data_IF_127709686090
#
_entry.id   IF_127709686090
#
_cell.length_a   1.000
_cell.length_b   1.000
_cell.length_c   1.000
_cell.angle_alpha   90.00
_cell.angle_beta   90.00
_cell.angle_gamma   90.00
#
_symmetry.space_group_name_H-M   'P 1'
#
loop_
_entity.id
_entity.type
_entity.pdbx_description
1 polymer ?
#
# COMPACT_ATOMS: atom_id res chain seq x y z
N UNK A 1 -6.23 -19.39 47.29
CA UNK A 1 -5.81 -18.97 45.76
C UNK A 1 -6.68 -18.93 44.58
N UNK A 2 -7.06 -18.72 43.98
CA UNK A 2 -7.83 -18.61 42.24
C UNK A 2 -6.88 -18.93 41.34
N UNK A 3 -6.88 -20.33 41.14
CA UNK A 3 -6.47 -20.83 39.94
C UNK A 3 -6.57 -20.06 38.38
N UNK A 4 -5.91 -19.17 37.95
CA UNK A 4 -5.64 -18.74 36.63
C UNK A 4 -5.68 -19.28 35.07
N UNK A 5 -6.25 -20.55 35.52
CA UNK A 5 -6.08 -21.04 34.19
C UNK A 5 -6.66 -20.47 33.33
N UNK A 6 -5.90 -20.64 31.83
CA UNK A 6 -6.50 -20.13 30.36
C UNK A 6 -7.80 -21.04 30.56
N UNK A 7 -8.56 -19.73 30.13
CA UNK A 7 -10.45 -19.93 30.16
C UNK A 7 -10.21 -21.03 28.46
N UNK A 8 -10.93 -21.85 28.16
CA UNK A 8 -11.45 -22.50 27.32
C UNK A 8 -11.93 -21.71 26.27
N UNK A 9 -12.56 -20.37 26.17
CA UNK A 9 -12.86 -19.37 25.43
C UNK A 9 -11.45 -18.76 24.80
N UNK A 10 -10.25 -18.48 25.84
CA UNK A 10 -9.10 -17.80 25.23
C UNK A 10 -8.19 -18.47 24.38
N UNK A 11 -8.38 -19.79 24.85
CA UNK A 11 -7.47 -21.29 24.42
C UNK A 11 -7.88 -21.34 22.94
N UNK A 12 -9.47 -21.58 22.67
CA UNK A 12 -9.92 -21.70 21.23
C UNK A 12 -9.42 -20.09 20.10
N UNK A 13 -9.91 -19.22 20.90
CA UNK A 13 -9.25 -17.56 20.51
C UNK A 13 -7.87 -17.81 19.89
N UNK A 14 -6.98 -18.44 21.09
CA UNK A 14 -5.33 -18.00 21.02
C UNK A 14 -4.93 -19.16 19.30
N UNK A 15 -5.72 -20.00 19.86
CA UNK A 15 -5.67 -21.17 18.77
C UNK A 15 -5.66 -21.68 17.49
N UNK A 16 -7.11 -20.46 17.42
CA UNK A 16 -7.79 -19.83 16.10
C UNK A 16 -6.92 -19.25 15.67
N UNK A 17 -6.20 -18.21 15.76
CA UNK A 17 -5.60 -17.30 15.46
C UNK A 17 -4.13 -17.76 14.96
N UNK A 18 -3.73 -18.59 15.84
CA UNK A 18 -2.07 -19.28 15.69
C UNK A 18 -2.39 -20.32 14.44
N UNK A 19 -3.31 -21.14 14.54
CA UNK A 19 -3.62 -22.22 13.28
C UNK A 19 -3.95 -21.05 11.88
N UNK A 20 -4.67 -20.12 11.98
CA UNK A 20 -4.97 -19.46 10.47
C UNK A 20 -3.68 -18.76 10.40
N UNK A 21 -2.72 -18.14 11.05
CA UNK A 21 -1.28 -17.46 10.94
C UNK A 21 -0.01 -18.44 10.08
N UNK A 22 -0.07 -19.65 11.04
CA UNK A 22 0.43 -20.52 10.65
C UNK A 22 0.20 -21.60 9.38
N UNK A 23 -1.55 -21.65 8.73
CA UNK A 23 -1.32 -21.99 7.21
C UNK A 23 -0.77 -20.97 6.44
N UNK A 24 -1.57 -19.40 6.43
CA UNK A 24 -1.22 -18.88 5.30
C UNK A 24 0.15 -18.24 5.52
N UNK A 25 1.04 -18.46 5.86
CA UNK A 25 2.82 -18.42 6.22
C UNK A 25 3.09 -19.71 5.40
N UNK A 26 2.11 -21.01 5.77
CA UNK A 26 2.55 -22.52 4.97
C UNK A 26 2.05 -22.31 3.71
N UNK A 27 1.50 -21.46 3.45
CA UNK A 27 0.49 -21.43 1.94
C UNK A 27 1.64 -20.59 0.88
N UNK A 28 1.99 -19.44 1.78
CA UNK A 28 3.22 -18.58 0.83
C UNK A 28 2.01 -16.89 0.71
N UNK A 29 1.02 -17.07 1.45
CA UNK A 29 0.19 -15.94 1.44
C UNK A 29 0.11 -15.03 2.01
N UNK A 30 1.23 -14.73 2.33
CA UNK A 30 1.49 -13.68 3.62
C UNK A 30 2.48 -12.57 3.22
N UNK A 31 2.59 -11.27 3.12
CA UNK A 31 3.63 -10.22 2.83
C UNK A 31 3.57 -9.46 4.13
N UNK A 32 5.07 -9.48 5.06
CA UNK A 32 5.01 -8.96 6.01
C UNK A 32 6.49 -7.97 6.13
N UNK A 33 6.41 -7.49 7.09
CA UNK A 33 7.33 -6.27 7.36
C UNK A 33 8.89 -6.96 7.62
N UNK A 34 9.74 -6.50 7.21
CA UNK A 34 11.47 -7.31 7.96
C UNK A 34 11.61 -7.23 9.39
N UNK A 35 10.87 -5.76 9.98
CA UNK A 35 10.61 -5.85 11.73
C UNK A 35 9.37 -6.87 12.09
N UNK A 36 8.86 -7.44 11.43
CA UNK A 36 7.68 -7.70 11.72
C UNK A 36 6.56 -6.89 13.05
N UNK A 37 6.55 -5.45 12.53
CA UNK A 37 5.89 -5.03 12.66
C UNK A 37 4.29 -4.61 12.15
N UNK A 38 4.15 -5.42 11.09
CA UNK A 38 2.86 -6.19 10.51
C UNK A 38 2.70 -6.75 9.47
N UNK A 39 1.98 -7.50 8.99
CA UNK A 39 1.73 -8.83 8.18
C UNK A 39 0.22 -8.59 7.30
N UNK A 40 0.50 -8.45 6.32
CA UNK A 40 -1.24 -8.36 5.51
C UNK A 40 -1.02 -10.42 5.15
N UNK A 41 -2.32 -11.23 5.46
CA UNK A 41 -2.98 -11.93 4.60
C UNK A 41 -3.05 -11.76 3.14
N UNK A 42 -3.17 -13.20 2.70
CA UNK A 42 -3.72 -12.42 1.16
C UNK A 42 -4.73 -13.57 1.03
N UNK A 43 -5.75 -13.16 0.45
CA UNK A 43 -6.86 -13.99 -0.08
C UNK A 43 -6.88 -14.79 -1.48
N UNK A 44 -6.37 -14.15 -2.39
CA UNK A 44 -6.02 -14.48 -3.44
C UNK A 44 -4.63 -14.36 -4.58
N UNK A 45 -3.87 -13.72 -3.95
CA UNK A 45 -2.76 -13.64 -4.57
C UNK A 45 -1.62 -14.32 -3.34
N UNK A 46 -0.76 -14.55 -4.53
CA UNK A 46 0.36 -14.77 -3.90
C UNK A 46 1.10 -14.07 -3.10
N UNK A 47 2.24 -14.30 -2.16
CA UNK A 47 3.02 -13.49 -1.23
C UNK A 47 3.97 -12.94 -2.09
N UNK A 48 4.35 -13.63 -3.27
CA UNK A 48 5.53 -13.12 -4.10
C UNK A 48 4.79 -12.18 -5.05
N UNK A 49 3.72 -12.43 -5.61
CA UNK A 49 2.57 -11.27 -6.50
C UNK A 49 2.61 -10.11 -5.78
N UNK A 50 2.41 -10.64 -3.91
CA UNK A 50 2.20 -9.31 -3.13
C UNK A 50 3.23 -8.39 -2.91
N UNK A 51 4.63 -8.98 -2.67
CA UNK A 51 5.62 -8.20 -2.48
C UNK A 51 5.93 -7.86 -3.66
N UNK A 52 5.79 -8.40 -4.95
CA UNK A 52 5.76 -7.77 -6.48
C UNK A 52 5.34 -5.98 -6.23
N UNK A 53 4.12 -6.74 -6.35
CA UNK A 53 2.94 -5.03 -6.34
C UNK A 53 3.04 -4.23 -5.28
N UNK A 54 4.04 -4.39 -4.35
CA UNK A 54 4.08 -3.62 -3.02
C UNK A 54 5.63 -2.68 -3.42
N UNK A 55 6.27 -3.58 -3.80
CA UNK A 55 7.59 -2.70 -4.90
C UNK A 55 7.41 -1.52 -5.69
N UNK A 56 6.81 -2.49 -6.72
CA UNK A 56 5.83 -1.55 -7.74
C UNK A 56 5.39 -0.38 -7.53
N UNK A 57 4.73 -0.27 -6.43
CA UNK A 57 4.09 0.77 -5.87
C UNK A 57 4.70 1.32 -5.17
N UNK A 58 5.50 1.06 -4.83
CA UNK A 58 6.92 1.87 -4.15
C UNK A 58 7.76 2.86 -4.91
N UNK A 59 7.91 1.85 -6.09
CA UNK A 59 8.54 2.69 -7.21
C UNK A 59 8.09 3.52 -7.88
N UNK A 60 6.76 3.38 -8.34
CA UNK A 60 5.77 3.94 -9.09
C UNK A 60 5.67 5.46 -8.44
N UNK A 61 5.44 5.61 -7.22
CA UNK A 61 5.56 6.92 -5.84
C UNK A 61 5.99 7.15 -5.21
N UNK A 62 7.41 6.81 -4.99
CA UNK A 62 8.59 6.57 -3.93
C UNK A 62 8.13 8.02 -2.75
N UNK A 63 7.88 7.70 -1.92
CA UNK A 63 7.54 8.37 -0.33
C UNK A 63 8.53 8.36 1.09
N UNK A 64 9.60 8.99 0.72
CA UNK A 64 10.73 8.57 1.89
C UNK A 64 10.19 8.51 3.29
N UNK A 65 9.19 9.51 3.44
CA UNK A 65 8.12 9.35 5.20
C UNK A 65 7.49 8.29 4.94
N UNK A 66 6.97 7.73 4.02
CA UNK A 66 6.10 6.47 3.71
C UNK A 66 6.39 5.09 4.17
N UNK A 67 6.18 4.36 5.30
CA UNK A 67 6.68 3.10 5.50
C UNK A 67 6.41 2.33 4.67
N UNK A 68 6.30 0.62 4.05
CA UNK A 68 5.60 0.03 3.46
C UNK A 68 4.27 -0.55 3.95
N UNK A 69 4.02 -0.76 5.32
CA UNK A 69 2.20 -0.79 5.37
C UNK A 69 1.32 0.09 4.84
N UNK A 70 2.07 1.37 4.27
CA UNK A 70 1.31 2.28 3.44
C UNK A 70 0.93 1.88 1.83
N UNK A 71 1.68 0.81 1.76
CA UNK A 71 1.79 0.48 0.23
C UNK A 71 1.10 -1.12 -0.02
N UNK A 72 0.94 -1.48 1.63
CA UNK A 72 0.79 -3.00 1.62
C UNK A 72 -0.88 -2.92 1.58
N UNK A 73 -1.09 -1.62 1.79
CA UNK A 73 -2.96 -1.23 1.56
C UNK A 73 -2.72 -1.12 -0.12
N UNK A 74 -2.11 -0.86 -0.89
CA UNK A 74 -2.50 -0.71 -2.36
C UNK A 74 -2.62 -2.56 -2.72
N UNK A 75 -2.05 -3.45 -1.66
CA UNK A 75 -1.76 -4.82 -2.68
C UNK A 75 -3.18 -5.53 -2.06
N UNK A 76 -3.56 -4.79 -0.51
CA UNK A 76 -4.95 -5.54 0.08
C UNK A 76 -5.85 -4.99 -1.00
N UNK A 77 -5.90 -3.57 -1.38
CA UNK A 77 -7.24 -3.48 -2.50
C UNK A 77 -7.41 -4.26 -3.54
N UNK A 78 -6.09 -4.69 -4.38
CA UNK A 78 -5.77 -5.44 -5.22
C UNK A 78 -6.14 -6.99 -5.30
N UNK A 79 -5.67 -7.49 -3.90
CA UNK A 79 -6.00 -8.54 -3.43
C UNK A 79 -7.33 -9.15 -3.57
N UNK A 80 -7.91 -7.97 -2.87
CA UNK A 80 -9.18 -7.99 -2.56
C UNK A 80 -10.51 -7.61 -3.55
N UNK A 81 -10.05 -7.06 -5.05
CA UNK A 81 -10.73 -6.93 -5.93
C UNK A 81 -10.37 -8.50 -6.77
N UNK A 82 -9.09 -8.67 -6.59
CA UNK A 82 -9.11 -9.98 -7.33
C UNK A 82 -9.97 -11.16 -6.81
N UNK A 83 -10.34 -11.60 -5.80
CA UNK A 83 -11.09 -12.18 -5.24
C UNK A 83 -12.40 -12.79 -6.55
N UNK A 84 -13.16 -11.59 -6.75
CA UNK A 84 -13.87 -11.47 -7.57
C UNK A 84 -14.16 -11.91 -9.71
N UNK A 85 -12.83 -11.54 -9.58
CA UNK A 85 -12.17 -11.62 -11.00
C UNK A 85 -10.91 -12.32 -11.75
N UNK A 86 -11.46 -13.37 -12.22
CA UNK A 86 -10.43 -13.93 -12.60
C UNK A 86 -9.27 -13.46 -14.05
N UNK A 87 -9.91 -12.06 -14.37
CA UNK A 87 -9.77 -11.44 -15.51
C UNK A 87 -8.38 -10.52 -14.57
N UNK A 88 -8.54 -9.81 -13.40
CA UNK A 88 -7.88 -9.20 -12.85
C UNK A 88 -6.81 -9.75 -12.36
N UNK A 89 -7.04 -11.39 -11.83
CA UNK A 89 -5.84 -12.03 -11.13
C UNK A 89 -4.88 -12.74 -12.72
N UNK A 90 -5.53 -13.12 -13.43
CA UNK A 90 -4.63 -13.29 -14.77
C UNK A 90 -3.95 -12.41 -15.01
N UNK A 91 -4.29 -10.56 -15.04
CA UNK A 91 -3.72 -9.66 -15.32
C UNK A 91 -2.20 -9.62 -14.11
N UNK A 92 -2.49 -9.76 -13.32
CA UNK A 92 -1.33 -9.40 -12.62
C UNK A 92 -0.44 -10.68 -12.47
N UNK A 93 -1.16 -11.63 -12.69
CA UNK A 93 0.04 -13.01 -12.30
C UNK A 93 0.96 -12.74 -13.54
N UNK A 94 0.41 -12.57 -14.61
CA UNK A 94 1.09 -11.95 -16.45
C UNK A 94 2.21 -11.20 -15.77
N UNK A 95 1.44 -9.81 -15.24
CA UNK A 95 2.28 -9.06 -14.93
C UNK A 95 3.51 -8.82 -14.21
N UNK A 96 3.30 -9.66 -12.96
CA UNK A 96 4.27 -9.97 -12.23
C UNK A 96 5.49 -11.50 -13.14
N UNK A 97 4.73 -11.79 -13.65
CA UNK A 97 6.02 -12.62 -14.80
C UNK A 97 6.55 -12.04 -15.27
N UNK A 98 6.05 -11.40 -16.05
CA UNK A 98 6.54 -10.58 -17.36
C UNK A 98 8.15 -9.63 -16.26
N UNK A 99 7.54 -8.88 -15.21
CA UNK A 99 8.66 -8.34 -14.15
C UNK A 99 9.86 -9.32 -14.25
N UNK A 100 9.29 -10.54 -13.78
CA UNK A 100 10.90 -10.98 -12.84
C UNK A 100 11.05 -12.26 -14.30
N UNK A 101 10.23 -11.98 -15.54
CA UNK A 101 11.19 -12.38 -16.69
C UNK A 101 12.32 -10.99 -17.05
N UNK A 102 12.00 -10.68 -16.89
CA UNK A 102 12.66 -9.38 -17.91
C UNK A 102 14.02 -9.38 -17.51
N UNK A 103 14.89 -9.30 -16.69
CA UNK A 103 16.35 -9.80 -16.41
C UNK A 103 16.69 -11.04 -15.89
N UNK A 104 15.65 -11.96 -16.37
CA UNK A 104 16.54 -13.44 -15.68
C UNK A 104 16.63 -13.74 -14.10
N UNK A 105 16.33 -12.77 -13.12
CA UNK A 105 16.00 -12.82 -11.94
C UNK A 105 14.61 -12.28 -11.49
N UNK A 106 14.30 -12.70 -10.17
CA UNK A 106 13.35 -12.00 -9.98
C UNK A 106 13.19 -10.38 -9.34
N UNK A 107 12.35 -9.31 -10.16
CA UNK A 107 12.26 -8.22 -10.09
C UNK A 107 12.49 -7.70 -8.75
N UNK A 108 11.79 -8.44 -7.79
CA UNK A 108 12.26 -7.99 -6.53
C UNK A 108 13.50 -7.96 -5.72
N UNK A 109 14.09 -8.72 -6.48
CA UNK A 109 15.88 -9.09 -6.20
C UNK A 109 16.66 -8.30 -6.99
N UNK A 110 16.45 -7.19 -7.98
CA UNK A 110 17.14 -6.81 -8.66
C UNK A 110 17.14 -5.09 -8.31
N UNK A 111 18.18 -4.57 -8.30
CA UNK A 111 19.12 -3.14 -7.87
C UNK A 111 18.10 -2.04 -8.45
N UNK A 112 17.86 -1.19 -7.59
CA UNK A 112 16.71 0.08 -7.82
C UNK A 112 16.63 0.43 -9.71
N UNK A 113 17.86 0.95 -9.74
CA UNK A 113 18.11 1.05 -11.07
C UNK A 113 17.80 0.19 -12.41
N UNK A 114 17.93 -1.17 -12.13
CA UNK A 114 17.07 -2.05 -13.33
C UNK A 114 15.71 -2.14 -12.76
N UNK A 115 14.97 -2.03 -11.64
CA UNK A 115 14.16 -2.08 -11.23
C UNK A 115 12.91 -1.07 -12.25
N UNK A 116 13.54 -0.01 -12.15
CA UNK A 116 13.10 1.11 -12.69
C UNK A 116 13.07 0.87 -14.28
N UNK A 117 14.22 0.55 -14.34
CA UNK A 117 14.23 0.30 -16.33
C UNK A 117 13.07 -0.88 -16.25
N UNK A 118 13.13 -1.85 -16.29
CA UNK A 118 12.17 -2.86 -16.33
C UNK A 118 10.78 -1.98 -16.46
N UNK A 119 10.32 -1.28 -15.39
CA UNK A 119 8.81 -0.93 -15.24
C UNK A 119 8.83 0.29 -16.32
N UNK A 120 9.71 1.29 -16.79
CA UNK A 120 9.93 1.74 -17.57
C UNK A 120 9.45 1.06 -18.99
N UNK A 121 10.11 -0.11 -19.63
CA UNK A 121 9.75 -0.71 -20.69
C UNK A 121 8.38 -1.31 -20.60
N UNK A 122 7.56 -1.19 -19.87
CA UNK A 122 6.05 -1.60 -20.08
C UNK A 122 4.97 -1.05 -19.40
N UNK A 123 5.27 0.41 -19.41
CA UNK A 123 4.57 1.48 -18.87
C UNK A 123 3.09 1.53 -19.65
N UNK A 124 3.13 1.57 -20.66
CA UNK A 124 2.08 1.36 -21.99
C UNK A 124 0.86 -0.01 -21.17
N UNK A 125 1.21 -1.11 -20.64
CA UNK A 125 0.83 -2.27 -20.50
C UNK A 125 -0.26 -1.99 -19.61
N UNK A 126 -1.25 -2.94 -19.60
CA UNK A 126 -2.35 -3.16 -19.15
C UNK A 126 -2.62 -3.09 -17.71
N UNK A 127 -1.02 -4.29 -17.47
CA UNK A 127 -0.97 -4.01 -15.89
C UNK A 127 -0.68 -3.26 -15.30
N UNK A 128 0.60 -2.20 -15.70
CA UNK A 128 1.15 -1.66 -15.24
C UNK A 128 0.35 -0.49 -14.79
N UNK A 129 -0.71 0.41 -15.95
CA UNK A 129 -1.67 1.03 -15.29
C UNK A 129 -2.57 0.87 -14.59
N UNK A 130 -3.25 -0.91 -14.22
CA UNK A 130 -3.88 -0.95 -13.37
C UNK A 130 -3.24 -0.63 -11.91
N UNK A 131 -2.10 -1.18 -11.81
CA UNK A 131 -1.81 -1.11 -11.10
C UNK A 131 -0.86 0.85 -10.29
N UNK A 132 -0.44 1.30 -10.96
CA UNK A 132 -0.84 2.95 -10.94
C UNK A 132 -1.92 3.20 -10.76
N UNK A 133 -2.76 3.38 -11.33
CA UNK A 133 -4.48 3.37 -10.77
C UNK A 133 -4.46 3.22 -9.39
N UNK A 134 -4.75 2.17 -9.33
CA UNK A 134 -4.77 1.71 -8.03
C UNK A 134 -4.14 2.35 -6.75
N UNK A 135 -2.41 2.37 -7.16
CA UNK A 135 -2.06 2.62 -5.93
C UNK A 135 -2.43 4.33 -5.88
N UNK A 136 -2.81 4.86 -6.66
CA UNK A 136 -2.87 6.52 -6.90
C UNK A 136 -3.95 6.71 -5.53
N UNK A 137 -5.55 5.96 -6.00
CA UNK A 137 -6.24 6.01 -4.92
C UNK A 137 -6.31 5.65 -3.49
N UNK A 138 -5.70 4.05 -3.13
CA UNK A 138 -5.15 3.65 -2.06
C UNK A 138 -4.49 4.40 -1.52
N UNK A 139 -3.14 4.64 -1.94
CA UNK A 139 -2.12 5.79 -1.18
C UNK A 139 -2.91 7.07 -1.11
N UNK A 140 -3.36 7.79 -1.58
CA UNK A 140 -4.13 9.15 -1.34
C UNK A 140 -4.84 9.08 -1.15
N UNK A 141 -5.94 8.16 -0.87
CA UNK A 141 -7.32 8.14 -0.47
C UNK A 141 -7.00 7.75 1.06
N UNK A 142 -5.97 7.70 1.78
CA UNK A 142 -5.81 7.22 3.14
C UNK A 142 -5.57 8.34 4.11
N UNK A 143 -6.19 8.23 4.89
CA UNK A 143 -6.13 9.42 6.28
C UNK A 143 -5.12 9.58 6.95
N UNK A 144 -3.92 8.51 6.84
CA UNK A 144 -3.32 8.20 7.83
C UNK A 144 -1.83 9.12 6.90
N UNK A 145 -1.68 8.67 5.64
CA UNK A 145 -1.09 9.37 4.70
C UNK A 145 -1.00 11.00 4.61
N UNK A 146 -2.67 11.29 4.41
CA UNK A 146 -3.07 12.65 4.55
C UNK A 146 -1.65 13.25 5.42
N UNK A 147 -1.66 13.32 6.73
CA UNK A 147 -0.80 13.81 8.02
C UNK A 147 0.43 13.89 7.63
N UNK A 148 0.77 12.69 6.86
CA UNK A 148 2.24 13.08 6.32
C UNK A 148 2.71 14.15 5.04
N UNK A 149 1.49 14.56 4.36
CA UNK A 149 1.24 15.54 3.29
C UNK A 149 0.69 16.79 3.61
N UNK A 150 0.47 16.93 5.06
CA UNK A 150 -0.20 18.51 5.68
C UNK A 150 -1.58 18.53 5.40
N UNK A 151 -2.20 17.25 4.44
CA UNK A 151 -3.63 17.51 4.35
C UNK A 151 -4.58 17.55 5.85
N UNK A 152 -5.56 17.88 5.53
CA UNK A 152 -6.50 18.40 6.86
C UNK A 152 -7.46 17.40 6.90
N UNK A 153 -7.72 16.42 5.56
CA UNK A 153 -9.31 15.80 5.90
C UNK A 153 -9.99 16.73 4.85
N UNK A 154 -10.75 16.18 4.46
CA UNK A 154 -12.39 16.98 4.05
C UNK A 154 -12.76 17.91 4.97
N UNK A 155 -13.04 19.14 4.29
CA UNK A 155 -13.44 20.77 4.85
C UNK A 155 -15.05 21.22 4.77
N UNK A 156 -15.56 20.07 3.78
CA UNK A 156 -17.32 21.03 2.83
C UNK A 156 -17.75 20.90 4.38
N UNK A 157 -17.77 20.08 5.49
CA UNK A 157 -18.89 19.62 6.47
C UNK A 157 -18.38 20.43 7.69
N UNK A 158 -17.14 21.42 7.46
CA UNK A 158 -17.11 22.47 8.58
C UNK A 158 -16.92 23.36 7.69
N UNK A 159 -17.51 24.01 6.95
CA UNK A 159 -17.35 25.39 6.23
C UNK A 159 -16.25 25.54 5.31
N UNK A 160 -15.81 25.11 4.70
CA UNK A 160 -14.21 24.77 4.02
C UNK A 160 -12.95 25.13 4.35
N UNK A 161 -12.24 25.25 4.10
CA UNK A 161 -10.61 25.39 4.08
C UNK A 161 -10.57 26.96 4.63
N UNK A 162 -11.16 28.04 4.37
CA UNK A 162 -10.69 29.43 4.95
C UNK A 162 -10.53 29.81 6.01
N UNK A 163 -10.88 29.07 7.14
CA UNK A 163 -10.59 29.27 8.45
C UNK A 163 -9.98 27.45 8.92
N UNK A 164 -9.49 26.66 7.76
CA UNK A 164 -8.83 25.51 8.46
C UNK A 164 -7.85 24.96 7.66
N UNK A 165 -6.82 25.81 7.80
CA UNK A 165 -5.68 25.30 7.32
C UNK A 165 -5.34 25.63 5.80
N UNK A 166 -5.97 26.89 4.60
CA UNK A 166 -5.85 26.80 3.67
C UNK A 166 -4.30 27.70 3.07
N UNK A 167 -3.61 27.62 3.79
CA UNK A 167 -2.45 28.56 3.51
C UNK A 167 -1.46 28.26 5.06
N UNK A 168 -1.73 27.48 5.64
CA UNK A 168 -0.57 26.35 6.42
C UNK A 168 0.28 25.59 6.39
N UNK A 169 0.19 25.25 4.48
CA UNK A 169 0.81 24.69 4.17
C UNK A 169 2.90 24.69 4.11
N UNK A 170 3.08 24.19 5.33
CA UNK A 170 4.83 24.35 5.68
C UNK A 170 5.52 24.16 4.58
N UNK A 171 5.40 23.68 3.38
CA UNK A 171 6.09 23.97 1.87
C UNK A 171 6.12 24.78 1.01
N UNK A 172 5.10 25.39 1.31
CA UNK A 172 5.05 26.89 0.32
C UNK A 172 5.27 27.82 1.42
N UNK A 173 6.31 28.53 1.21
CA UNK A 173 6.67 29.64 2.11
C UNK A 173 5.49 30.90 2.39
N UNK A 174 5.34 31.57 3.01
CA UNK A 174 4.12 32.74 3.07
C UNK A 174 4.60 33.55 1.50
N UNK A 175 3.09 33.62 1.01
CA UNK A 175 3.11 34.24 -0.20
C UNK A 175 3.30 35.50 0.05
N UNK A 176 3.96 36.40 -1.04
CA UNK A 176 4.19 38.02 -1.19
C UNK A 176 2.53 38.40 -0.94
N UNK A 177 2.88 39.95 -0.24
CA UNK A 177 1.66 40.45 -0.22
C UNK A 177 1.10 41.06 -1.50
N UNK A 178 1.55 41.21 -2.45
CA UNK A 178 1.07 40.80 -3.87
C UNK A 178 0.33 40.32 -4.25
N UNK A 179 0.71 38.84 -4.00
CA UNK A 179 0.52 37.57 -3.97
C UNK A 179 -0.85 36.96 -3.61
N UNK A 180 -1.11 37.45 -2.01
CA UNK A 180 -1.70 37.67 -1.31
C UNK A 180 -2.33 38.84 -0.47
N UNK A 181 -2.95 39.57 -1.47
CA UNK A 181 -3.42 40.98 -0.66
C UNK A 181 -4.62 40.75 0.63
N UNK A 182 -3.79 41.39 1.52
CA UNK A 182 -4.61 41.85 3.21
C UNK A 182 -6.55 41.74 2.19
N UNK A 183 -6.80 41.86 2.81
CA UNK A 183 -8.82 42.27 2.35
C UNK A 183 -8.92 43.51 3.08
N UNK A 184 -9.86 44.23 2.28
CA UNK A 184 -9.83 45.53 2.43
C UNK A 184 -11.02 45.94 3.14
#
# INVERSE_FOLDING_TARGET
MSNSGMNRRQFLQTSGLAAAGAAAIASGSVIMASDGAWALELGTLTGHEGVTLLGMSRRLYPHASLGDMYYAGVVEQLDGAAKGDAGLVGLIKDGVGQLDSAKGVNWVDLSEGYQLEVLESMEATPFFQKVRGTTVVALYNNPLVWRHFGYEGASFEFGGYLERGFDDLRWAGEPSEDASPKAG
#
